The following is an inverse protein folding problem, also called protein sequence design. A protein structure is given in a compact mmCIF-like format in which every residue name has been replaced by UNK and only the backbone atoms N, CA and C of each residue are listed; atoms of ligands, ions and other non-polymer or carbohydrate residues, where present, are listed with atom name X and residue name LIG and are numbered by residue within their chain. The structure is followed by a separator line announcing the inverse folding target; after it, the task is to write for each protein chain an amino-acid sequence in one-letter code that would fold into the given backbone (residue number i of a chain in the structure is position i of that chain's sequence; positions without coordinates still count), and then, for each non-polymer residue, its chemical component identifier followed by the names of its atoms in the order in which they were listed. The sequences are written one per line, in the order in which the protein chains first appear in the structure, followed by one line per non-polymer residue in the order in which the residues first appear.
data_IF_487399066611
#
_entry.id   IF_487399066611
#
_cell.length_a   1.000
_cell.length_b   1.000
_cell.length_c   1.000
_cell.angle_alpha   90.00
_cell.angle_beta   90.00
_cell.angle_gamma   90.00
#
_symmetry.space_group_name_H-M   'P 1'
#
loop_
_entity.id
_entity.type
_entity.pdbx_description
1 polymer ?
#
# COMPACT_ATOMS: atom_id res chain seq x y z
N UNK A 1 -25.35 5.01 0.40
CA UNK A 1 -24.35 5.80 0.18
C UNK A 1 -23.18 5.43 -0.60
N UNK A 2 -22.84 6.58 -1.76
CA UNK A 2 -21.54 5.97 -2.60
C UNK A 2 -20.54 6.40 -1.84
N UNK A 3 -19.59 5.31 -1.34
CA UNK A 3 -18.15 5.95 -0.92
C UNK A 3 -16.95 6.64 -2.04
N UNK A 4 -16.59 7.66 -1.29
CA UNK A 4 -16.09 8.74 -2.22
C UNK A 4 -14.32 8.48 -1.77
N UNK A 5 -13.33 7.88 -3.07
CA UNK A 5 -12.28 7.47 -2.42
C UNK A 5 -11.13 8.04 -3.40
N UNK A 6 -10.34 8.86 -2.50
CA UNK A 6 -9.38 9.66 -3.64
C UNK A 6 -8.06 8.90 -3.65
N UNK A 7 -7.29 8.08 -4.65
CA UNK A 7 -6.26 7.34 -5.13
C UNK A 7 -5.21 8.38 -5.87
N UNK A 8 -4.15 8.78 -4.96
CA UNK A 8 -3.56 10.02 -5.56
C UNK A 8 -2.77 9.94 -6.69
N UNK A 9 -2.10 8.47 -6.80
CA UNK A 9 -1.50 7.91 -8.41
C UNK A 9 -2.00 6.60 -8.69
N UNK A 10 -2.56 6.73 -10.32
CA UNK A 10 -2.41 6.14 -11.07
C UNK A 10 -1.50 4.73 -11.16
N UNK A 11 -0.45 4.59 -10.39
CA UNK A 11 0.51 3.69 -10.87
C UNK A 11 0.03 2.12 -10.48
N UNK A 12 0.58 0.81 -11.06
CA UNK A 12 0.34 -0.32 -11.40
C UNK A 12 -0.60 -0.66 -10.01
N UNK A 13 -0.15 -0.06 -8.79
CA UNK A 13 -1.00 -0.84 -7.71
C UNK A 13 -2.33 0.42 -7.60
N UNK A 14 -2.07 1.62 -8.14
CA UNK A 14 -2.98 2.60 -7.28
C UNK A 14 -4.51 2.16 -8.44
N UNK A 15 -4.08 2.08 -9.44
CA UNK A 15 -4.94 1.73 -10.91
C UNK A 15 -5.62 0.31 -10.35
N UNK A 16 -5.04 -0.86 -9.90
CA UNK A 16 -5.42 -2.37 -9.40
C UNK A 16 -6.40 -1.91 -8.79
N UNK A 17 -5.90 -1.25 -7.69
CA UNK A 17 -6.78 -1.07 -6.15
C UNK A 17 -7.91 -0.24 -6.56
N UNK A 18 -8.34 0.91 -7.97
CA UNK A 18 -9.21 1.43 -8.14
C UNK A 18 -10.38 0.60 -8.83
N UNK A 19 -9.73 0.12 -9.26
CA UNK A 19 -10.88 -1.00 -10.64
C UNK A 19 -11.48 -2.02 -9.34
N UNK A 20 -10.77 -2.75 -8.63
CA UNK A 20 -11.52 -3.23 -7.54
C UNK A 20 -12.37 -2.22 -6.71
N UNK A 21 -11.97 -1.28 -6.10
CA UNK A 21 -13.24 -0.05 -5.37
C UNK A 21 -14.12 0.03 -6.49
N UNK A 22 -13.95 0.36 -7.82
CA UNK A 22 -15.21 0.49 -8.57
C UNK A 22 -15.97 -0.26 -8.91
N UNK A 23 -15.26 -1.53 -9.02
CA UNK A 23 -15.81 -3.31 -9.13
C UNK A 23 -17.00 -3.37 -8.27
N UNK A 24 -16.79 -2.38 -7.02
CA UNK A 24 -17.50 -3.09 -5.71
C UNK A 24 -18.10 -1.70 -5.35
N UNK A 25 -18.21 -0.66 -6.22
CA UNK A 25 -19.68 0.54 -6.28
C UNK A 25 -18.71 1.61 -4.96
N UNK A 26 -17.56 1.54 -5.25
CA UNK A 26 -16.89 2.95 -4.64
C UNK A 26 -16.95 3.91 -6.37
N UNK A 27 -16.79 5.28 -5.64
CA UNK A 27 -17.03 6.17 -6.85
C UNK A 27 -15.20 6.38 -6.62
N UNK A 28 -14.51 6.47 -7.27
CA UNK A 28 -13.41 6.80 -7.33
C UNK A 28 -12.40 7.72 -7.77
N UNK A 29 -11.85 8.61 -7.19
CA UNK A 29 -11.14 10.11 -7.91
C UNK A 29 -9.59 10.18 -8.19
N UNK A 30 -9.14 10.79 -8.75
CA UNK A 30 -7.81 10.79 -9.18
C UNK A 30 -7.45 12.14 -9.59
N UNK A 31 -6.04 13.06 -9.40
CA UNK A 31 -5.55 13.86 -9.78
C UNK A 31 -5.15 13.49 -11.18
N UNK A 32 -4.99 13.76 -12.75
CA UNK A 32 -3.97 13.38 -13.82
C UNK A 32 -3.69 14.71 -14.24
N UNK A 33 -3.84 15.92 -13.71
CA UNK A 33 -3.08 17.28 -14.22
C UNK A 33 -1.29 16.67 -14.41
N UNK A 34 -0.88 17.49 -15.38
CA UNK A 34 0.82 16.85 -15.59
C UNK A 34 1.14 15.40 -15.73
N UNK A 35 0.32 14.43 -16.05
CA UNK A 35 0.25 12.88 -16.16
C UNK A 35 0.66 12.68 -17.19
N UNK A 36 1.36 11.50 -17.48
CA UNK A 36 1.63 10.92 -19.24
C UNK A 36 0.47 10.25 -19.84
N UNK A 37 0.41 10.16 -20.76
CA UNK A 37 -0.67 9.48 -21.71
C UNK A 37 -0.74 8.29 -21.06
N UNK A 38 -0.15 7.32 -20.94
CA UNK A 38 -0.18 5.93 -20.24
C UNK A 38 -0.64 5.95 -18.81
N UNK A 39 -0.30 6.88 -18.36
CA UNK A 39 -1.11 7.00 -16.88
C UNK A 39 -1.98 7.51 -16.66
N UNK A 40 -2.73 8.48 -17.59
CA UNK A 40 -4.29 8.86 -18.11
C UNK A 40 -5.01 7.87 -18.55
N UNK A 41 -4.49 6.75 -19.67
CA UNK A 41 -4.73 5.57 -20.08
C UNK A 41 -5.12 4.48 -18.79
N UNK A 42 -4.41 4.39 -18.44
CA UNK A 42 -4.36 3.41 -17.20
C UNK A 42 -5.33 3.52 -15.96
N UNK A 43 -5.55 5.05 -15.70
CA UNK A 43 -6.73 5.62 -14.60
C UNK A 43 -7.88 5.03 -15.15
N UNK A 44 -8.15 5.93 -16.62
CA UNK A 44 -9.59 5.82 -17.45
C UNK A 44 -10.20 4.36 -17.16
N UNK A 45 -9.19 3.33 -17.88
CA UNK A 45 -9.47 1.63 -17.54
C UNK A 45 -9.63 1.26 -16.40
N UNK A 46 -9.06 1.84 -15.20
CA UNK A 46 -9.81 1.49 -13.98
C UNK A 46 -10.66 2.29 -13.26
N UNK A 47 -11.46 2.88 -13.86
CA UNK A 47 -12.90 4.04 -13.62
C UNK A 47 -12.38 4.63 -12.96
N UNK A 48 -11.56 5.28 -12.63
CA UNK A 48 -10.95 6.47 -11.83
C UNK A 48 -11.78 7.87 -12.62
N UNK A 49 -12.13 8.90 -11.66
CA UNK A 49 -12.50 10.28 -12.24
C UNK A 49 -11.62 11.42 -12.02
N UNK A 50 -11.22 12.14 -13.14
CA UNK A 50 -10.10 13.05 -12.91
C UNK A 50 -11.31 14.48 -12.84
N UNK A 51 -10.37 14.75 -11.77
CA UNK A 51 -10.96 16.01 -10.78
C UNK A 51 -9.94 16.70 -10.55
N UNK A 52 -10.32 18.12 -9.73
CA UNK A 52 -8.93 18.72 -9.22
C UNK A 52 -8.99 18.80 -8.06
N UNK A 53 -7.54 19.19 -7.92
CA UNK A 53 -7.00 18.99 -6.26
C UNK A 53 -7.51 19.20 -5.28
N UNK A 54 -8.41 20.13 -6.02
CA UNK A 54 -9.18 20.54 -4.70
C UNK A 54 -10.20 19.56 -3.99
N UNK A 55 -10.61 19.20 -5.55
CA UNK A 55 -11.82 18.00 -4.97
C UNK A 55 -11.28 16.76 -4.75
N UNK A 56 -9.66 16.05 -4.53
CA UNK A 56 -9.56 15.47 -3.93
C UNK A 56 -9.63 15.53 -2.29
N UNK A 57 -9.51 16.64 -1.60
CA UNK A 57 -9.84 16.70 -0.17
C UNK A 57 -11.24 17.13 0.33
N UNK A 58 -12.37 16.21 -0.69
CA UNK A 58 -13.61 16.18 0.11
C UNK A 58 -13.94 14.99 -0.24
N UNK A 59 -12.96 13.79 -0.56
CA UNK A 59 -13.52 12.52 -0.52
C UNK A 59 -13.92 11.80 0.59
N UNK A 60 -14.31 10.95 1.34
CA UNK A 60 -14.05 9.89 2.33
C UNK A 60 -13.36 9.73 2.78
N UNK A 61 -11.79 9.00 1.54
CA UNK A 61 -10.77 8.29 1.93
C UNK A 61 -9.89 9.02 1.29
N UNK A 62 -8.41 9.08 1.61
CA UNK A 62 -7.76 9.54 0.32
C UNK A 62 -7.12 8.45 0.85
N UNK A 63 -6.43 7.27 -0.05
CA UNK A 63 -5.38 6.18 -0.33
C UNK A 63 -4.28 6.79 -1.15
N UNK A 64 -3.22 7.39 -0.19
CA UNK A 64 -1.87 7.70 -0.99
C UNK A 64 -0.86 6.50 -1.36
N UNK A 65 -0.47 6.17 -2.40
CA UNK A 65 -0.20 4.92 -3.43
C UNK A 65 0.91 5.62 -4.19
N UNK A 66 2.06 6.79 -3.75
CA UNK A 66 2.85 7.14 -4.76
C UNK A 66 4.31 6.17 -4.67
N UNK A 67 5.03 6.89 -5.54
CA UNK A 67 6.66 6.38 -5.28
C UNK A 67 6.98 6.38 -3.99
N UNK A 68 8.33 5.92 -3.48
CA UNK A 68 8.20 6.18 -1.57
C UNK A 68 9.05 7.37 -1.74
N UNK A 69 9.67 7.87 -2.46
CA UNK A 69 10.07 9.33 -2.25
C UNK A 69 9.42 10.41 -2.45
N UNK A 70 8.56 10.09 -3.06
CA UNK A 70 7.50 11.47 -2.84
C UNK A 70 6.17 11.32 -1.84
N UNK A 71 5.99 10.60 -1.33
CA UNK A 71 5.16 10.65 0.10
C UNK A 71 5.18 11.80 1.12
N UNK A 72 6.10 11.92 1.73
CA UNK A 72 6.51 13.66 2.32
C UNK A 72 6.18 14.69 1.58
N UNK A 73 6.81 14.75 0.39
CA UNK A 73 6.45 16.01 -0.21
C UNK A 73 5.26 16.09 -0.72
N UNK A 74 4.16 14.92 -0.84
CA UNK A 74 2.81 15.09 -1.20
C UNK A 74 2.01 15.22 -0.34
N UNK A 75 2.62 14.78 0.91
CA UNK A 75 1.58 14.99 1.89
C UNK A 75 1.65 16.51 2.63
N UNK A 76 3.09 17.17 2.28
CA UNK A 76 3.38 18.45 2.42
C UNK A 76 2.55 19.29 1.53
N UNK A 77 2.24 19.11 0.31
CA UNK A 77 1.39 19.61 -0.52
C UNK A 77 -0.23 19.56 -0.18
N UNK A 78 -0.85 18.88 0.68
CA UNK A 78 -2.03 18.25 0.74
C UNK A 78 -2.16 19.40 1.88
N UNK A 79 -1.44 20.08 3.28
CA UNK A 79 -1.98 20.04 4.32
C UNK A 79 -2.29 21.44 4.05
N UNK A 80 -2.37 22.11 3.01
CA UNK A 80 -3.54 23.54 2.90
C UNK A 80 -4.72 23.13 2.81
N UNK A 81 -4.39 22.10 1.48
CA UNK A 81 -5.95 22.20 0.81
C UNK A 81 -7.20 20.92 2.22
N UNK A 82 -6.57 20.68 2.78
CA UNK A 82 -6.71 19.66 4.24
C UNK A 82 -7.37 20.23 5.16
N UNK A 83 -6.26 21.08 5.64
CA UNK A 83 -6.85 22.26 6.90
C UNK A 83 -8.28 22.83 6.01
N UNK A 84 -7.82 23.36 4.81
CA UNK A 84 -9.33 24.48 4.36
C UNK A 84 -10.57 23.71 3.95
N UNK A 85 -10.24 22.43 3.66
CA UNK A 85 -11.63 21.54 3.21
C UNK A 85 -12.51 21.50 4.65
N UNK A 86 -13.72 21.83 4.48
CA UNK A 86 -14.60 20.92 5.68
C UNK A 86 -14.71 20.22 5.57
N UNK A 87 -14.84 19.05 5.18
CA UNK A 87 -14.66 17.52 4.83
C UNK A 87 -13.56 16.99 5.26
N UNK A 88 -13.20 16.05 6.39
CA UNK A 88 -12.19 15.64 6.51
C UNK A 88 -11.70 14.41 6.47
N UNK A 89 -11.05 13.93 5.65
CA UNK A 89 -10.97 12.73 5.03
C UNK A 89 -9.98 11.95 5.66
N UNK A 90 -10.58 10.58 5.89
CA UNK A 90 -9.47 9.47 6.61
C UNK A 90 -7.82 9.48 5.76
N UNK A 91 -7.44 10.26 5.86
CA UNK A 91 -5.97 9.94 5.24
C UNK A 91 -5.14 8.50 5.55
N UNK A 92 -4.92 7.48 4.41
CA UNK A 92 -4.35 6.08 4.65
C UNK A 92 -2.63 6.50 4.03
N UNK A 93 -1.74 6.51 4.61
CA UNK A 93 -0.75 6.15 4.11
C UNK A 93 -0.39 4.68 3.75
N UNK A 94 -0.08 4.17 2.34
CA UNK A 94 0.16 2.70 2.08
C UNK A 94 1.58 2.85 0.69
N UNK A 95 2.05 4.01 1.59
CA UNK A 95 3.19 3.17 0.82
C UNK A 95 4.63 2.61 1.63
N UNK A 96 5.37 2.32 1.00
CA UNK A 96 6.32 1.28 1.29
C UNK A 96 7.47 2.36 1.96
N UNK A 97 7.45 2.98 3.08
CA UNK A 97 8.17 3.44 4.18
C UNK A 97 8.54 3.06 5.34
N UNK A 98 9.84 3.87 5.93
CA UNK A 98 10.09 3.21 7.44
C UNK A 98 9.03 3.76 8.42
N UNK A 99 9.12 2.56 9.43
CA UNK A 99 8.41 3.51 10.13
C UNK A 99 8.51 4.66 11.08
N UNK A 100 9.48 5.16 10.77
CA UNK A 100 9.93 6.93 11.26
C UNK A 100 9.28 7.84 10.12
N UNK A 101 9.44 7.31 8.98
CA UNK A 101 8.78 8.24 7.86
C UNK A 101 7.32 8.31 7.86
N UNK A 102 6.44 6.83 8.51
CA UNK A 102 5.48 7.34 8.54
C UNK A 102 4.68 7.82 9.81
N UNK A 103 5.55 8.31 11.12
CA UNK A 103 5.17 8.79 11.79
C UNK A 103 5.76 10.52 11.68
N UNK A 104 6.62 10.80 11.02
CA UNK A 104 6.55 11.92 10.61
C UNK A 104 5.48 12.57 9.32
N UNK A 105 4.92 11.90 8.47
CA UNK A 105 4.19 12.10 7.56
C UNK A 105 2.77 12.13 8.13
N UNK A 106 2.52 11.80 9.82
CA UNK A 106 1.61 11.78 10.39
C UNK A 106 1.58 12.97 11.08
N UNK A 107 2.56 13.69 11.56
CA UNK A 107 2.70 14.83 12.34
C UNK A 107 3.03 15.86 11.06
N UNK A 108 3.19 15.75 9.77
CA UNK A 108 2.88 16.94 9.05
C UNK A 108 1.26 17.16 9.00
N UNK A 109 0.60 15.97 8.70
CA UNK A 109 -1.05 16.54 9.04
C UNK A 109 -2.03 16.29 9.95
N UNK A 110 -1.08 16.50 10.89
CA UNK A 110 -1.88 16.26 12.69
C UNK A 110 -2.40 17.67 12.24
N UNK A 111 -2.52 19.13 11.90
CA UNK A 111 -3.10 20.18 11.82
C UNK A 111 -3.82 20.43 11.51
N UNK A 112 -4.08 19.26 10.31
CA UNK A 112 -5.47 19.30 9.18
C UNK A 112 -6.56 18.83 9.40
N UNK A 113 -6.86 18.01 10.59
CA UNK A 113 -7.93 17.83 11.51
C UNK A 113 -8.34 16.52 10.77
N UNK A 114 -7.73 15.67 9.81
CA UNK A 114 -7.61 14.27 9.33
C UNK A 114 -6.98 13.76 10.24
N UNK A 115 -8.60 12.21 9.99
CA UNK A 115 -7.61 11.07 10.71
C UNK A 115 -6.51 10.31 9.93
N UNK A 116 -5.38 9.86 10.56
CA UNK A 116 -4.39 9.64 10.11
C UNK A 116 -4.19 7.96 9.92
N UNK A 117 -4.03 7.20 9.01
CA UNK A 117 -3.81 5.85 9.10
C UNK A 117 -2.28 5.12 8.81
N UNK A 118 -1.45 4.41 9.31
CA UNK A 118 -0.59 3.89 8.59
C UNK A 118 -0.53 2.38 7.25
N UNK A 119 -1.21 2.37 6.87
CA UNK A 119 -1.10 1.32 5.78
C UNK A 119 -0.03 0.97 5.08
N UNK A 120 -0.33 -0.71 4.93
CA UNK A 120 0.68 -1.54 4.54
C UNK A 120 0.38 -2.29 3.32
N UNK A 121 0.42 -2.65 2.36
CA UNK A 121 -0.17 -3.19 0.83
C UNK A 121 1.38 -3.92 0.80
N UNK A 122 0.46 -5.70 1.14
CA UNK A 122 1.56 -6.72 0.91
C UNK A 122 1.23 -7.62 0.06
N UNK A 123 2.25 -7.77 -1.34
CA UNK A 123 1.45 -8.73 -2.25
C UNK A 123 1.59 -7.90 -3.68
N UNK A 124 1.01 -8.69 -4.72
CA UNK A 124 1.19 -8.10 -5.89
C UNK A 124 0.13 -6.85 -6.31
N UNK A 125 0.05 -6.49 -7.46
CA UNK A 125 -1.36 -5.46 -7.54
C UNK A 125 -2.64 -6.33 -7.83
N UNK A 126 -3.59 -6.38 -7.67
CA UNK A 126 -4.93 -6.80 -7.61
C UNK A 126 -5.09 -7.44 -9.56
N UNK A 127 -5.22 -9.11 -9.27
CA UNK A 127 -5.68 -9.51 -10.97
C UNK A 127 -7.17 -9.70 -10.94
N UNK A 128 -7.91 -9.29 -12.23
CA UNK A 128 -9.68 -9.87 -12.41
C UNK A 128 -9.50 -11.41 -11.51
N UNK A 129 -10.75 -11.58 -10.52
CA UNK A 129 -10.74 -12.70 -9.84
C UNK A 129 -9.93 -13.41 -8.73
N UNK A 130 -8.78 -12.63 -8.44
CA UNK A 130 -7.91 -12.98 -7.20
C UNK A 130 -8.36 -12.16 -6.33
N UNK A 131 -8.11 -13.05 -5.21
CA UNK A 131 -8.02 -11.98 -3.71
C UNK A 131 -7.33 -10.74 -3.37
N UNK A 132 -6.17 -10.33 -4.36
CA UNK A 132 -5.49 -9.46 -4.12
C UNK A 132 -4.49 -9.09 -3.07
N UNK A 133 -3.63 -8.41 -3.00
CA UNK A 133 -2.98 -8.04 -1.94
C UNK A 133 -3.56 -7.32 -0.56
N UNK A 134 -2.94 -8.05 0.27
CA UNK A 134 -3.77 -7.61 1.74
C UNK A 134 -2.94 -6.29 2.21
N UNK A 135 -4.05 -5.82 2.62
CA UNK A 135 -3.41 -4.63 3.78
C UNK A 135 -3.77 -3.93 4.74
N UNK A 136 -2.41 -4.05 5.24
CA UNK A 136 -2.47 -4.14 7.05
C UNK A 136 -2.57 -2.47 7.12
N UNK A 137 -3.48 -2.10 8.78
CA UNK A 137 -3.52 -0.64 8.54
C UNK A 137 -3.27 -0.97 10.59
N UNK A 138 -2.83 0.26 10.71
CA UNK A 138 -2.21 0.65 12.44
C UNK A 138 -2.58 2.24 12.46
N UNK A 139 -2.53 2.48 14.05
CA UNK A 139 -3.16 3.33 14.74
C UNK A 139 -4.15 3.67 14.99
N UNK A 140 -4.53 4.55 15.82
CA UNK A 140 -6.04 4.82 16.93
C UNK A 140 -6.90 4.40 15.98
N UNK A 141 -6.80 5.82 14.99
CA UNK A 141 -8.17 5.79 13.85
C UNK A 141 -7.98 4.55 13.07
N UNK A 142 -7.46 3.61 13.14
CA UNK A 142 -7.40 2.27 12.12
C UNK A 142 -8.66 1.69 11.82
N UNK A 143 -9.42 1.39 12.63
CA UNK A 143 -11.31 0.89 12.35
C UNK A 143 -11.91 1.55 11.44
N UNK A 144 -11.42 3.07 11.06
CA UNK A 144 -12.29 3.70 10.48
C UNK A 144 -11.93 3.40 8.83
N UNK A 145 -10.95 2.51 8.27
CA UNK A 145 -10.44 2.06 7.45
C UNK A 145 -11.68 0.66 6.82
N UNK A 146 -12.08 0.10 7.76
CA UNK A 146 -12.97 -1.12 7.59
C UNK A 146 -13.86 -1.34 6.45
N UNK A 147 -14.53 0.18 6.02
CA UNK A 147 -15.33 0.11 4.90
C UNK A 147 -14.68 -0.16 3.87
N UNK A 148 -12.81 -0.38 3.55
CA UNK A 148 -12.44 -1.07 2.62
C UNK A 148 -12.70 -2.59 2.24
N UNK A 149 -12.97 -2.94 3.21
CA UNK A 149 -13.51 -4.50 3.40
C UNK A 149 -14.61 -4.65 2.68
N UNK A 150 -15.51 -3.95 3.06
CA UNK A 150 -17.24 -4.16 1.77
C UNK A 150 -16.83 -3.72 0.74
N UNK A 151 -16.18 -3.13 0.08
CA UNK A 151 -15.19 -2.66 -1.21
C UNK A 151 -14.26 -3.55 -1.75
N UNK A 152 -14.29 -4.43 -1.28
CA UNK A 152 -13.47 -5.95 -2.14
C UNK A 152 -11.95 -5.59 -1.54
N UNK A 153 -11.25 -5.37 -0.50
CA UNK A 153 -9.70 -4.93 -0.10
C UNK A 153 -9.89 -6.09 0.72
N UNK A 154 -8.48 -7.13 1.16
CA UNK A 154 -8.69 -8.03 1.77
C UNK A 154 -7.50 -6.82 3.20
N UNK A 155 -8.20 -6.17 3.81
CA UNK A 155 -8.02 -5.27 4.92
C UNK A 155 -7.82 -5.90 6.20
N UNK A 156 -6.87 -5.40 6.84
CA UNK A 156 -6.46 -6.03 7.83
C UNK A 156 -5.64 -5.48 9.15
N UNK A 157 -6.75 -5.67 10.52
CA UNK A 157 -6.31 -4.38 11.41
C UNK A 157 -5.22 -4.86 12.02
N UNK A 158 -3.89 -4.63 12.78
CA UNK A 158 -3.26 -4.73 14.24
C UNK A 158 -3.08 -3.85 14.92
N UNK A 159 -2.73 -4.26 15.93
CA UNK A 159 -2.56 -3.18 17.06
C UNK A 159 -1.42 -2.55 17.28
N UNK A 160 -1.23 -1.51 17.23
CA UNK A 160 -0.14 -0.85 17.63
C UNK A 160 -0.33 0.69 16.94
N UNK A 161 0.78 1.29 17.43
CA UNK A 161 0.96 3.16 16.57
C UNK A 161 0.93 2.85 15.57
N UNK A 162 1.04 4.24 14.68
CA UNK A 162 1.68 4.63 13.22
C UNK A 162 2.57 4.03 13.12
N UNK A 163 2.84 3.27 12.10
CA UNK A 163 4.43 2.83 11.73
C UNK A 163 4.25 1.28 12.07
N UNK A 164 3.43 0.35 12.60
CA UNK A 164 3.41 -0.57 12.84
C UNK A 164 3.02 -1.64 12.09
N UNK A 165 2.31 -0.80 11.07
CA UNK A 165 2.18 -1.70 9.52
C UNK A 165 3.12 -2.24 8.65
N UNK A 166 3.76 -0.37 8.32
CA UNK A 166 4.95 -0.47 7.62
C UNK A 166 6.39 -1.17 8.56
N UNK A 167 5.75 -1.56 9.76
CA UNK A 167 7.47 -2.40 10.27
C UNK A 167 6.90 -3.86 9.84
N UNK A 168 5.69 -3.97 10.08
CA UNK A 168 5.52 -5.74 9.29
C UNK A 168 5.77 -6.07 8.30
N UNK A 169 5.25 -5.05 7.19
CA UNK A 169 5.90 -4.97 5.68
C UNK A 169 7.39 -5.14 5.54
N UNK A 170 7.66 -4.51 6.60
CA UNK A 170 9.30 -4.29 6.12
C UNK A 170 10.07 -5.36 6.88
N UNK A 171 9.28 -5.99 8.12
CA UNK A 171 9.61 -6.88 8.66
C UNK A 171 10.19 -8.28 7.94
N UNK A 172 8.79 -8.89 7.06
CA UNK A 172 8.63 -9.66 6.31
C UNK A 172 8.85 -9.38 5.29
N UNK A 173 9.22 -8.31 4.15
CA UNK A 173 9.78 -8.40 3.10
C UNK A 173 11.83 -8.60 3.41
N UNK A 174 12.21 -8.34 4.28
CA UNK A 174 13.18 -7.96 4.79
C UNK A 174 13.55 -10.44 5.16
N UNK A 175 12.91 -10.66 6.09
CA UNK A 175 13.34 -12.04 6.16
C UNK A 175 12.63 -12.95 4.74
N UNK A 176 11.97 -12.87 3.70
CA UNK A 176 11.78 -13.46 2.51
C UNK A 176 12.66 -13.10 1.79
N UNK A 177 13.23 -11.99 1.53
CA UNK A 177 14.81 -11.75 0.40
C UNK A 177 16.10 -12.39 0.89
N UNK A 178 15.64 -11.82 2.44
CA UNK A 178 16.94 -12.26 3.36
C UNK A 178 17.14 -14.59 3.13
N UNK A 179 15.86 -14.89 3.34
CA UNK A 179 15.99 -16.32 3.11
C UNK A 179 16.26 -16.70 1.43
N UNK A 180 15.76 -16.23 0.51
CA UNK A 180 16.05 -16.27 -0.93
C UNK A 180 17.49 -15.66 -1.15
N UNK A 181 18.02 -14.74 -0.54
CA UNK A 181 19.08 -14.12 -0.90
C UNK A 181 20.44 -15.34 0.00
N UNK A 182 20.00 -15.72 0.51
CA UNK A 182 21.09 -16.81 1.70
C UNK A 182 20.87 -18.21 1.25
N UNK A 183 19.81 -18.40 0.83
CA UNK A 183 19.70 -19.94 0.18
C UNK A 183 19.95 -19.66 -1.06
N UNK A 184 19.47 -18.77 -2.28
CA UNK A 184 20.45 -18.67 -3.42
C UNK A 184 22.26 -18.91 -3.03
N UNK A 185 22.95 -18.24 -2.53
CA UNK A 185 23.91 -18.17 -2.48
C UNK A 185 24.62 -19.25 -2.02
N UNK A 186 24.48 -20.16 -0.97
CA UNK A 186 24.47 -21.77 -0.58
C UNK A 186 24.57 -22.75 -1.38
N UNK A 187 22.97 -22.78 -2.25
CA UNK A 187 23.17 -23.43 -2.99
C UNK A 187 23.89 -23.27 -4.54
N UNK A 188 24.19 -22.12 -5.08
CA UNK A 188 25.15 -21.83 -5.59
C UNK A 188 26.51 -22.51 -5.44
N UNK A 189 27.06 -22.07 -4.10
CA UNK A 189 28.30 -23.07 -3.28
C UNK A 189 28.26 -24.19 -3.75
N UNK A 190 27.18 -24.72 -3.15
CA UNK A 190 27.00 -26.09 -2.88
C UNK A 190 27.14 -26.51 -4.76
N UNK A 191 26.45 -26.01 -5.62
CA UNK A 191 26.55 -26.26 -7.38
C UNK A 191 28.30 -26.02 -7.51
N UNK A 192 29.34 -25.55 -7.47
CA UNK A 192 30.50 -24.88 -7.88
C UNK A 192 31.49 -26.01 -7.24
N UNK A 193 30.98 -26.16 -6.05
CA UNK A 193 31.88 -27.64 -5.58
C UNK A 193 31.38 -28.54 -5.30
N UNK A 194 30.70 -29.55 -6.24
CA UNK A 194 29.95 -30.71 -6.32
C UNK A 194 29.12 -31.04 -5.90
N UNK A 195 28.69 -30.16 -4.56
CA UNK A 195 27.90 -31.13 -3.40
C UNK A 195 26.49 -30.96 -3.75
N UNK A 196 25.64 -30.62 -4.65
CA UNK A 196 24.47 -29.97 -4.93
C UNK A 196 23.74 -31.26 -4.51
N UNK A 197 23.94 -32.84 -5.26
CA UNK A 197 22.81 -33.77 -4.96
C UNK A 197 22.63 -33.69 -3.43
N UNK A 198 23.90 -33.95 -2.69
CA UNK A 198 23.95 -34.25 -1.18
C UNK A 198 23.46 -33.43 -0.43
N UNK A 199 23.26 -32.06 -0.78
CA UNK A 199 22.91 -30.98 0.20
C UNK A 199 20.76 -30.90 -0.58
N UNK A 200 20.93 -31.13 -1.48
CA UNK A 200 19.04 -31.32 -1.61
C UNK A 200 18.87 -32.43 -1.27
N UNK A 201 19.62 -33.76 -1.06
CA UNK A 201 18.95 -34.68 0.34
C UNK A 201 18.85 -34.43 1.63
N UNK A 202 20.35 -34.04 1.98
CA UNK A 202 19.83 -33.29 3.18
C UNK A 202 18.89 -32.55 3.44
N UNK A 203 18.64 -31.80 2.87
CA UNK A 203 17.37 -30.54 2.97
C UNK A 203 16.01 -31.37 2.83
N UNK A 204 15.75 -32.42 1.76
CA UNK A 204 14.64 -33.39 1.92
C UNK A 204 14.48 -34.04 3.03
N UNK A 205 15.42 -34.43 3.79
CA UNK A 205 15.38 -35.56 4.61
C UNK A 205 15.26 -34.54 6.21
N UNK A 206 15.39 -33.17 6.15
CA UNK A 206 15.86 -31.80 7.33
C UNK A 206 14.14 -32.32 7.41
N UNK A 207 13.77 -31.78 9.04
CA UNK A 207 12.97 -31.42 9.33
C UNK A 207 12.68 -29.79 9.50
N UNK A 208 13.24 -28.94 9.00
CA UNK A 208 13.51 -27.77 8.46
C UNK A 208 12.88 -27.61 7.17
N UNK A 209 13.01 -28.82 6.51
CA UNK A 209 12.58 -28.47 4.58
C UNK A 209 11.46 -27.56 4.48
N UNK A 210 10.51 -27.22 5.65
CA UNK A 210 9.39 -26.03 5.37
C UNK A 210 10.17 -24.83 5.31
N UNK A 211 11.16 -24.50 5.51
CA UNK A 211 11.57 -23.24 5.69
C UNK A 211 12.32 -22.48 4.19
N UNK A 212 12.13 -23.56 3.43
CA UNK A 212 13.14 -23.85 1.99
C UNK A 212 11.90 -23.85 1.15
#
# INVERSE_FOLDING_TARGET
MNIVIAILSPGAMGSAISARLVEHGARVLTSLDGRSASTVNRARAAGMEDVSPETIASADLILSIVPPGEAVALAKALVTRLRESRHKPVYIDCNALSPKTKTEIAGTLAETGCDIIDGAIVGAPPQPGEKGPRLYVSGDQSGRASVLRTLGLDLRQIDGPIGAAAALKMSYAGINKGIMAIGTAMLLAASRSGASTGLYQELGESSQYSLF
#
